data_IF_234771092142
#
_entry.id   IF_234771092142
#
_cell.length_a   1.000
_cell.length_b   1.000
_cell.length_c   1.000
_cell.angle_alpha   90.00
_cell.angle_beta   90.00
_cell.angle_gamma   90.00
#
_symmetry.space_group_name_H-M   'P 1'
#
loop_
_entity.id
_entity.type
_entity.pdbx_description
1 polymer ?
#
# COMPACT_ATOMS: atom_id res chain seq x y z
N UNK A 1 28.52 7.35 7.73
CA UNK A 1 27.07 6.42 7.95
C UNK A 1 26.45 6.56 9.26
N UNK A 2 25.24 6.88 8.56
CA UNK A 2 23.99 7.33 9.47
C UNK A 2 23.09 6.00 9.45
N UNK A 3 22.84 5.53 10.06
CA UNK A 3 22.11 4.33 10.31
C UNK A 3 20.63 4.84 11.44
N UNK A 4 19.94 5.71 10.24
CA UNK A 4 19.00 6.08 10.74
C UNK A 4 18.22 5.44 11.67
N UNK A 5 17.34 5.79 12.86
CA UNK A 5 16.79 5.19 13.78
C UNK A 5 15.41 4.99 13.17
N UNK A 6 14.76 4.02 12.69
CA UNK A 6 13.26 3.50 12.58
C UNK A 6 12.04 4.12 13.74
N UNK A 7 12.44 5.03 13.82
CA UNK A 7 11.48 5.96 15.37
C UNK A 7 10.85 7.21 14.64
N UNK A 8 9.85 6.82 14.04
CA UNK A 8 9.23 7.33 14.00
C UNK A 8 7.94 7.38 13.07
N UNK A 9 6.70 7.05 14.13
CA UNK A 9 5.35 6.79 13.73
C UNK A 9 5.15 7.87 12.36
N UNK A 10 5.51 8.42 11.47
CA UNK A 10 5.03 9.48 10.46
C UNK A 10 4.17 8.24 9.82
N UNK A 11 2.82 8.64 9.72
CA UNK A 11 1.78 8.53 8.47
C UNK A 11 2.18 8.53 7.39
N UNK A 12 2.62 7.40 6.54
CA UNK A 12 2.63 7.11 5.16
C UNK A 12 1.19 6.76 4.22
N UNK A 13 1.57 6.82 2.74
CA UNK A 13 0.76 6.40 2.07
C UNK A 13 0.56 4.90 1.72
N UNK A 14 0.01 4.37 1.64
CA UNK A 14 0.25 3.05 1.50
C UNK A 14 -1.00 2.72 -0.02
N UNK A 15 -0.60 1.82 -0.90
CA UNK A 15 -1.97 1.43 -1.97
C UNK A 15 -1.97 -0.47 -1.86
N UNK A 16 -3.03 -0.36 -1.02
CA UNK A 16 -3.33 -2.11 -0.66
C UNK A 16 -4.23 -2.15 -1.89
N UNK A 17 -4.01 -3.31 -2.56
CA UNK A 17 -4.74 -4.28 -3.93
C UNK A 17 -5.21 -5.56 -3.19
N UNK A 18 -6.20 -5.70 -3.53
CA UNK A 18 -6.82 -6.94 -2.80
C UNK A 18 -7.24 -8.05 -4.29
N UNK A 19 -7.07 -9.34 -4.18
CA UNK A 19 -7.02 -9.93 -5.06
C UNK A 19 -8.23 -11.06 -5.03
N UNK A 20 -8.64 -11.72 -5.79
CA UNK A 20 -9.57 -12.69 -5.74
C UNK A 20 -8.96 -13.47 -5.02
N UNK A 21 -7.62 -13.78 -4.39
CA UNK A 21 -7.54 -14.80 -3.37
C UNK A 21 -7.27 -14.15 -2.04
N UNK A 22 -7.07 -14.60 -1.03
CA UNK A 22 -7.06 -14.20 0.42
C UNK A 22 -5.34 -13.32 0.50
N UNK A 23 -5.25 -12.55 -0.58
CA UNK A 23 -4.12 -11.94 -0.35
C UNK A 23 -4.45 -10.75 -0.52
N UNK A 24 -3.68 -9.81 0.41
CA UNK A 24 -3.78 -8.16 0.43
C UNK A 24 -3.02 -7.65 -0.05
N UNK A 25 -2.32 -7.20 -1.01
CA UNK A 25 -1.09 -6.55 -1.77
C UNK A 25 -0.69 -5.16 -1.01
N UNK A 26 0.52 -5.09 -0.55
CA UNK A 26 0.86 -3.72 -0.01
C UNK A 26 1.83 -2.86 -0.52
N UNK A 27 1.39 -1.65 -1.42
CA UNK A 27 2.79 -0.87 -2.32
C UNK A 27 2.64 0.35 -1.29
N UNK A 28 4.21 0.71 -1.29
CA UNK A 28 4.90 1.81 -0.43
C UNK A 28 6.01 1.61 0.04
N UNK A 29 6.46 2.97 1.55
CA UNK A 29 5.28 3.96 1.37
C UNK A 29 5.41 5.23 0.69
N UNK A 30 4.94 5.57 0.22
CA UNK A 30 4.49 6.62 -0.56
C UNK A 30 4.63 8.23 -0.01
N UNK A 31 5.10 8.66 -0.37
CA UNK A 31 4.73 10.40 0.33
C UNK A 31 3.56 11.23 0.11
N UNK A 32 3.29 11.14 -0.83
CA UNK A 32 1.44 11.60 -0.77
C UNK A 32 0.18 10.60 -0.98
N UNK A 33 -0.58 10.74 -0.85
CA UNK A 33 -2.24 10.44 -1.65
C UNK A 33 -2.09 9.80 -3.22
N UNK A 34 -1.71 10.92 -3.85
CA UNK A 34 -1.70 11.33 -5.19
C UNK A 34 -0.52 10.53 -6.02
N UNK A 35 0.76 10.52 -5.25
CA UNK A 35 1.38 9.17 -5.41
C UNK A 35 1.00 8.02 -5.44
N UNK A 36 0.63 7.27 -4.34
CA UNK A 36 -0.14 6.03 -4.63
C UNK A 36 -0.93 5.93 -5.28
N UNK A 37 -2.03 6.94 -5.56
CA UNK A 37 -2.96 6.28 -6.85
C UNK A 37 -1.98 6.05 -7.99
N UNK A 38 -1.26 7.45 -8.52
CA UNK A 38 -0.24 7.66 -9.91
C UNK A 38 0.11 6.18 -9.87
N UNK A 39 0.28 5.38 -8.52
CA UNK A 39 1.04 4.19 -8.72
C UNK A 39 0.46 3.08 -8.97
N UNK A 40 -1.15 3.14 -8.68
CA UNK A 40 -2.34 1.92 -8.69
C UNK A 40 -2.02 1.43 -10.30
N UNK A 41 -2.26 1.89 -11.31
CA UNK A 41 -2.54 1.69 -12.33
C UNK A 41 -0.98 0.58 -12.91
N UNK A 42 0.08 0.90 -12.83
CA UNK A 42 1.19 0.48 -12.65
C UNK A 42 1.28 -0.83 -12.21
N UNK A 43 1.29 -0.84 -10.44
CA UNK A 43 0.82 -2.35 -9.87
C UNK A 43 -0.24 -3.25 -10.00
N UNK A 44 -1.48 -2.58 -10.72
CA UNK A 44 -2.56 -2.88 -11.14
C UNK A 44 -1.87 -4.34 -12.52
N UNK A 45 -1.58 -3.26 -13.36
CA UNK A 45 -0.73 -4.38 -14.50
C UNK A 45 -0.07 -5.04 -14.54
N UNK A 46 0.96 -5.03 -13.20
CA UNK A 46 1.91 -5.96 -12.81
C UNK A 46 1.33 -7.57 -12.34
N UNK A 47 0.07 -7.37 -11.10
CA UNK A 47 -0.31 -8.48 -10.79
C UNK A 47 -1.13 -8.86 -11.85
N UNK A 48 -2.27 -7.55 -13.07
CA UNK A 48 -2.88 -8.75 -14.40
C UNK A 48 -2.02 -9.94 -14.53
N UNK A 49 -1.04 -9.35 -15.24
CA UNK A 49 -0.06 -9.97 -15.49
C UNK A 49 1.01 -11.16 -14.96
N UNK A 50 0.74 -10.91 -14.03
CA UNK A 50 1.29 -12.38 -13.12
C UNK A 50 -0.27 -13.45 -12.74
N UNK A 51 -1.19 -12.55 -13.46
CA UNK A 51 -2.50 -14.09 -13.26
C UNK A 51 -3.63 -13.58 -12.08
N UNK A 52 -3.18 -12.82 -11.51
CA UNK A 52 -3.86 -12.10 -10.44
C UNK A 52 -5.29 -11.13 -10.73
N UNK A 53 -6.34 -11.77 -10.53
CA UNK A 53 -7.41 -10.44 -10.80
C UNK A 53 -7.94 -9.78 -9.22
N UNK A 54 -7.98 -8.07 -9.42
CA UNK A 54 -7.80 -7.21 -8.65
C UNK A 54 -8.77 -7.03 -8.76
N UNK A 55 -9.89 -7.36 -7.11
CA UNK A 55 -11.56 -7.02 -6.59
C UNK A 55 -11.14 -5.87 -5.98
N UNK A 56 -9.80 -5.01 -5.16
CA UNK A 56 -10.60 -3.99 -4.59
C UNK A 56 -9.68 -2.88 -4.88
N UNK A 57 -9.04 -2.14 -4.47
CA UNK A 57 -7.79 -1.35 -4.74
C UNK A 57 -8.23 0.24 -3.59
N UNK A 58 -6.96 0.52 -2.90
CA UNK A 58 -7.61 1.28 -1.66
C UNK A 58 -6.28 2.26 -1.31
N UNK A 59 -6.06 3.46 -1.27
CA UNK A 59 -5.29 4.45 -0.66
C UNK A 59 -5.34 4.23 0.35
N UNK A 60 -4.67 4.57 1.14
CA UNK A 60 -4.67 4.55 3.44
C UNK A 60 -3.41 5.54 3.34
N UNK A 61 -3.81 6.42 4.77
CA UNK A 61 -2.92 7.09 5.04
C UNK A 61 -2.33 6.38 6.52
N UNK A 62 -2.35 4.81 6.65
CA UNK A 62 -1.30 3.99 7.64
C UNK A 62 -0.40 3.40 7.24
N UNK A 63 0.72 3.39 7.82
CA UNK A 63 1.45 2.00 7.39
C UNK A 63 1.63 0.90 7.89
N UNK A 64 2.00 0.09 7.41
CA UNK A 64 1.47 -1.47 7.57
C UNK A 64 1.32 -2.65 8.88
N UNK A 65 0.91 -1.21 10.05
CA UNK A 65 0.84 -1.71 11.47
C UNK A 65 -0.76 -1.98 11.97
N UNK A 66 -0.83 -2.94 11.80
CA UNK A 66 -2.30 -3.47 12.19
C UNK A 66 -3.22 -3.05 13.55
N UNK A 67 -3.20 -2.02 13.45
CA UNK A 67 -4.15 -1.42 14.35
C UNK A 67 -5.32 -0.71 13.93
N UNK A 68 -6.32 -1.15 13.71
CA UNK A 68 -7.69 -0.34 12.98
C UNK A 68 -8.01 0.12 14.33
N UNK A 69 -7.54 1.70 14.45
CA UNK A 69 -8.41 2.52 15.22
C UNK A 69 -9.59 2.61 15.22
N UNK A 70 -10.96 1.79 16.07
CA UNK A 70 -11.98 2.22 16.06
C UNK A 70 -12.27 3.11 17.21
N UNK A 71 -12.21 4.13 17.37
CA UNK A 71 -12.65 4.88 17.83
C UNK A 71 -13.79 6.20 17.21
#
# INVERSE_FOLDING_TARGET
MHRTPLSQTTAAWWLELATDEPYLYLFGPFETAAEADAATARHRQDLLAEGWQITSTRVTLQGPSGEVLVA
#
